data_IF_057256956256
#
_entry.id   IF_057256956256
#
_cell.length_a   1.000
_cell.length_b   1.000
_cell.length_c   1.000
_cell.angle_alpha   90.00
_cell.angle_beta   90.00
_cell.angle_gamma   90.00
#
_symmetry.space_group_name_H-M   'P 1'
#
loop_
_entity.id
_entity.type
_entity.pdbx_description
1 polymer ?
#
# COMPACT_ATOMS: atom_id res chain seq x y z
N UNK A 1 3.05 -21.36 -3.75
CA UNK A 1 2.76 -21.68 -2.01
C UNK A 1 1.61 -20.74 -1.75
N UNK A 2 1.09 -19.50 -1.74
CA UNK A 2 0.14 -18.73 -1.40
C UNK A 2 -0.90 -19.21 -1.21
N UNK A 3 -1.55 -20.05 -2.57
CA UNK A 3 -2.80 -20.54 -2.35
C UNK A 3 -3.27 -21.80 -1.87
N UNK A 4 -2.25 -22.57 -1.31
CA UNK A 4 -2.64 -23.75 -0.56
C UNK A 4 -2.17 -23.26 0.96
N UNK A 5 -1.67 -22.06 1.32
CA UNK A 5 -1.64 -21.52 2.51
C UNK A 5 -3.18 -20.68 2.61
N UNK A 6 -3.38 -19.83 1.89
CA UNK A 6 -4.60 -19.72 1.82
C UNK A 6 -5.79 -20.83 1.65
N UNK A 7 -5.94 -21.77 1.13
CA UNK A 7 -6.55 -23.25 1.19
C UNK A 7 -7.23 -23.80 3.01
N UNK A 8 -5.85 -23.76 3.32
CA UNK A 8 -5.64 -24.18 4.75
C UNK A 8 -5.98 -22.79 5.88
N UNK A 9 -5.51 -21.70 5.85
CA UNK A 9 -5.62 -20.70 6.67
C UNK A 9 -7.48 -20.53 6.53
N UNK A 10 -7.62 -20.21 5.54
CA UNK A 10 -9.08 -19.73 5.08
C UNK A 10 -9.97 -20.79 5.07
N UNK A 11 -9.78 -21.92 4.92
CA UNK A 11 -11.03 -22.83 5.94
C UNK A 11 -11.37 -22.87 7.07
N UNK A 12 -10.05 -22.59 8.16
CA UNK A 12 -9.99 -22.28 9.42
C UNK A 12 -10.89 -20.69 9.76
N UNK A 13 -10.61 -20.07 8.98
CA UNK A 13 -10.98 -18.32 8.83
C UNK A 13 -12.56 -18.26 8.75
N UNK A 14 -12.91 -19.08 7.67
CA UNK A 14 -14.38 -19.21 6.89
C UNK A 14 -14.74 -19.68 8.47
N UNK A 15 -14.51 -20.87 8.63
CA UNK A 15 -15.31 -20.90 10.38
C UNK A 15 -15.65 -20.45 11.08
N UNK A 16 -14.79 -19.46 11.62
CA UNK A 16 -14.41 -18.45 12.34
C UNK A 16 -15.32 -17.19 12.03
N UNK A 17 -15.35 -16.08 11.17
CA UNK A 17 -15.84 -15.50 10.42
C UNK A 17 -16.82 -15.48 9.16
N UNK A 18 -16.88 -16.75 8.50
CA UNK A 18 -17.62 -17.19 7.79
C UNK A 18 -17.45 -16.72 6.21
N UNK A 19 -18.14 -17.29 4.97
CA UNK A 19 -17.38 -16.80 3.87
C UNK A 19 -17.26 -15.17 3.54
N UNK A 20 -18.52 -14.78 3.57
CA UNK A 20 -18.66 -13.01 3.06
C UNK A 20 -17.40 -12.41 3.58
N UNK A 21 -17.21 -12.35 4.86
CA UNK A 21 -16.36 -11.76 5.93
C UNK A 21 -14.88 -12.44 5.47
N UNK A 22 -14.63 -13.42 5.25
CA UNK A 22 -13.28 -14.09 4.98
C UNK A 22 -13.26 -13.31 3.53
N UNK A 23 -13.94 -12.94 2.17
CA UNK A 23 -14.20 -12.40 1.35
C UNK A 23 -13.55 -10.92 1.28
N UNK A 24 -13.98 -10.33 2.18
CA UNK A 24 -13.61 -8.70 2.45
C UNK A 24 -12.35 -8.71 3.22
N UNK A 25 -11.86 -9.28 4.19
CA UNK A 25 -10.95 -9.55 4.96
C UNK A 25 -9.43 -9.77 4.18
N UNK A 26 -9.57 -10.58 3.15
CA UNK A 26 -9.15 -11.04 2.45
C UNK A 26 -8.80 -9.67 1.50
N UNK A 27 -9.52 -9.28 0.72
CA UNK A 27 -9.19 -8.33 0.02
C UNK A 27 -8.73 -6.95 0.21
N UNK A 28 -8.97 -6.42 1.83
CA UNK A 28 -8.88 -5.45 2.67
C UNK A 28 -7.52 -5.60 2.98
N UNK A 29 -7.24 -6.77 3.64
CA UNK A 29 -6.05 -6.76 3.91
C UNK A 29 -4.94 -6.71 2.91
N UNK A 30 -5.03 -7.31 1.83
CA UNK A 30 -4.11 -7.34 0.37
C UNK A 30 -3.83 -6.31 -0.05
N UNK A 31 -5.02 -5.11 0.14
CA UNK A 31 -4.72 -3.86 -0.91
C UNK A 31 -3.83 -3.04 0.37
N UNK A 32 -4.21 -3.10 1.76
CA UNK A 32 -4.16 -2.70 2.83
C UNK A 32 -2.51 -2.65 2.91
N UNK A 33 -2.25 -4.02 2.68
CA UNK A 33 -0.58 -4.58 2.82
C UNK A 33 0.03 -4.16 2.05
N UNK A 34 -0.14 -3.94 0.65
CA UNK A 34 0.17 -3.92 -0.28
C UNK A 34 0.25 -2.05 -0.41
N UNK A 35 -0.55 -1.35 -0.14
CA UNK A 35 -0.22 0.02 -0.01
C UNK A 35 0.65 0.32 1.18
N UNK A 36 1.42 -0.30 2.73
CA UNK A 36 1.56 0.09 3.26
C UNK A 36 3.18 -0.33 2.78
N UNK A 37 3.46 -1.70 2.12
CA UNK A 37 4.53 -2.01 0.93
C UNK A 37 5.10 -1.18 0.11
N UNK A 38 4.26 -0.41 -0.44
CA UNK A 38 4.09 0.37 -1.49
C UNK A 38 4.87 2.01 -1.46
N UNK A 39 4.62 2.15 0.03
CA UNK A 39 4.57 3.62 0.67
C UNK A 39 6.39 3.54 1.23
N UNK A 40 6.18 2.17 1.62
CA UNK A 40 8.01 1.59 1.89
C UNK A 40 8.66 1.87 1.35
N UNK A 41 8.24 0.89 -0.21
CA UNK A 41 9.28 0.67 -1.44
C UNK A 41 9.99 1.79 -1.80
N UNK A 42 8.43 2.66 -1.89
CA UNK A 42 9.34 4.35 -2.24
C UNK A 42 9.66 4.98 -1.65
N UNK A 43 10.71 4.72 -0.28
CA UNK A 43 11.27 5.56 0.19
C UNK A 43 12.85 4.57 0.23
N UNK A 44 12.98 3.22 -0.05
CA UNK A 44 13.92 2.27 -0.54
C UNK A 44 14.38 1.64 -1.50
N UNK A 45 13.90 2.49 -2.72
CA UNK A 45 13.88 1.83 -4.33
C UNK A 45 14.06 0.44 -4.31
N UNK A 46 13.27 -0.30 -3.52
CA UNK A 46 12.85 -1.46 -3.88
C UNK A 46 11.47 -1.68 -5.08
N UNK A 47 11.78 -2.88 -5.91
CA UNK A 47 10.87 -3.70 -6.40
C UNK A 47 9.33 -3.92 -5.69
N UNK A 48 8.41 -3.20 -6.15
CA UNK A 48 7.26 -4.03 -6.24
C UNK A 48 6.62 -4.75 -6.62
N UNK A 49 6.80 -5.79 -5.88
CA UNK A 49 6.68 -7.32 -6.30
C UNK A 49 4.72 -7.71 -6.48
N UNK A 50 4.75 -8.09 -7.51
CA UNK A 50 2.94 -8.19 -7.43
C UNK A 50 2.42 -9.13 -6.82
N UNK A 51 2.87 -9.96 -6.20
CA UNK A 51 3.05 -11.52 -5.12
C UNK A 51 3.29 -11.04 -4.10
N UNK A 52 3.56 -9.53 -3.33
CA UNK A 52 3.51 -9.37 -2.09
C UNK A 52 2.41 -9.07 -1.53
N UNK A 53 1.15 -8.78 -2.07
CA UNK A 53 -0.12 -8.70 -1.24
C UNK A 53 -0.67 -9.99 -1.34
N UNK A 54 -0.56 -10.91 -1.65
CA UNK A 54 -1.49 -12.19 -1.15
C UNK A 54 -1.16 -12.79 -0.27
N UNK A 55 0.18 -12.67 0.13
CA UNK A 55 0.87 -13.07 1.42
C UNK A 55 0.58 -12.19 2.62
N UNK A 56 0.27 -11.10 2.61
CA UNK A 56 -0.16 -9.80 3.36
C UNK A 56 -1.58 -10.51 3.84
N UNK A 57 -2.63 -10.81 2.62
CA UNK A 57 -3.33 -10.82 2.20
C UNK A 57 -3.91 -12.09 3.49
N UNK A 58 -3.11 -13.19 3.11
CA UNK A 58 -3.44 -14.21 4.06
C UNK A 58 -2.88 -14.04 5.68
N UNK A 59 -1.89 -13.05 6.05
CA UNK A 59 -1.32 -12.26 7.48
C UNK A 59 -2.72 -11.69 7.43
N UNK A 60 -3.48 -11.41 7.16
CA UNK A 60 -4.67 -10.50 7.71
C UNK A 60 -5.79 -11.14 8.04
N UNK A 61 -5.99 -12.07 7.12
CA UNK A 61 -6.88 -13.38 7.52
C UNK A 61 -6.65 -14.29 8.85
N UNK A 62 -5.35 -14.27 9.04
CA UNK A 62 -4.87 -14.71 10.25
C UNK A 62 -4.85 -13.79 11.24
N UNK A 63 -4.36 -12.32 11.20
CA UNK A 63 -5.01 -11.88 11.96
C UNK A 63 -6.27 -11.28 12.42
N UNK A 64 -7.24 -11.55 11.72
CA UNK A 64 -8.80 -11.48 11.43
C UNK A 64 -9.27 -12.36 12.67
N UNK A 65 -9.04 -13.70 12.32
CA UNK A 65 -9.18 -15.18 12.82
C UNK A 65 -8.91 -14.93 14.43
N UNK A 66 -7.62 -14.12 14.63
CA UNK A 66 -7.07 -13.95 16.10
C UNK A 66 -7.82 -13.30 17.17
N UNK A 67 -8.12 -12.03 16.32
CA UNK A 67 -8.54 -10.62 16.94
C UNK A 67 -9.86 -11.06 17.08
N UNK A 68 -10.87 -11.59 16.39
CA UNK A 68 -12.28 -12.12 16.51
C UNK A 68 -12.65 -13.02 17.35
N UNK A 69 -11.26 -14.05 17.74
CA UNK A 69 -11.36 -15.11 18.67
C UNK A 69 -11.38 -14.28 20.37
N UNK A 70 -10.45 -13.28 20.04
CA UNK A 70 -9.40 -12.43 21.51
C UNK A 70 -11.22 -11.74 21.73
N UNK A 71 -11.95 -11.06 21.19
CA UNK A 71 -13.32 -10.09 20.79
C UNK A 71 -14.32 -10.66 21.48
N UNK A 72 -14.55 -12.15 20.79
CA UNK A 72 -15.74 -13.31 20.96
C UNK A 72 -15.49 -13.34 22.53
N UNK A 73 -15.86 -13.00 23.79
CA UNK A 73 -16.39 -13.17 24.93
C UNK A 73 -15.75 -15.03 25.76
N UNK A 74 -15.76 -15.13 26.70
CA UNK A 74 -15.02 -16.36 27.55
C UNK A 74 -16.22 -17.59 26.76
N UNK A 75 -17.40 -17.38 26.40
CA UNK A 75 -18.03 -18.67 26.11
C UNK A 75 -17.78 -19.39 24.51
N UNK A 76 -17.44 -18.80 23.70
CA UNK A 76 -16.71 -19.24 22.37
C UNK A 76 -15.16 -19.97 23.00
N UNK A 77 -14.60 -19.66 23.85
CA UNK A 77 -12.73 -19.72 23.75
C UNK A 77 -12.63 -21.51 23.66
N UNK A 78 -13.30 -22.01 23.88
CA UNK A 78 -12.64 -23.26 24.45
C UNK A 78 -13.14 -24.26 22.88
N UNK A 79 -13.57 -23.68 22.20
CA UNK A 79 -13.72 -24.95 20.62
C UNK A 79 -12.93 -24.33 19.57
N UNK A 80 -12.47 -23.08 19.82
CA UNK A 80 -11.59 -22.23 18.53
C UNK A 80 -10.26 -22.10 18.80
N UNK A 81 -9.88 -22.26 20.17
CA UNK A 81 -8.54 -22.10 20.36
C UNK A 81 -7.46 -22.69 20.07
N UNK A 82 -7.87 -24.09 19.80
CA UNK A 82 -7.36 -25.28 19.20
C UNK A 82 -6.96 -24.72 17.41
N UNK A 83 -7.94 -24.28 16.82
CA UNK A 83 -7.33 -23.63 15.50
C UNK A 83 -6.53 -22.24 15.38
N UNK A 84 -6.76 -21.21 16.69
CA UNK A 84 -6.03 -20.12 16.49
C UNK A 84 -4.16 -20.40 16.84
N UNK A 85 -4.05 -21.45 17.63
CA UNK A 85 -2.60 -21.90 17.96
C UNK A 85 -1.70 -22.06 16.50
N UNK A 86 -2.26 -22.39 15.87
CA UNK A 86 -1.28 -23.18 14.30
C UNK A 86 -1.62 -21.51 13.73
N UNK A 87 -2.08 -20.66 13.93
CA UNK A 87 -2.40 -19.44 12.78
C UNK A 87 -1.51 -18.52 13.53
N UNK A 88 -1.13 -18.39 14.89
CA UNK A 88 -0.47 -17.17 15.44
C UNK A 88 0.96 -17.99 15.00
N UNK A 89 1.39 -19.15 14.96
CA UNK A 89 2.82 -19.72 15.13
C UNK A 89 3.26 -19.66 13.75
N UNK A 90 1.82 -19.76 12.74
CA UNK A 90 1.89 -19.43 11.11
C UNK A 90 2.27 -17.53 11.47
N UNK A 91 1.98 -16.77 11.77
CA UNK A 91 2.31 -15.36 11.73
C UNK A 91 3.52 -15.32 12.38
N UNK A 92 4.27 -15.35 13.12
CA UNK A 92 5.41 -15.83 14.11
C UNK A 92 6.62 -16.27 13.12
N UNK A 93 6.43 -17.58 12.44
CA UNK A 93 7.19 -18.20 11.72
C UNK A 93 7.70 -17.45 10.10
N UNK A 94 6.31 -15.98 9.79
CA UNK A 94 6.26 -15.63 8.64
C UNK A 94 7.02 -14.88 8.85
N UNK A 95 6.87 -14.02 10.21
CA UNK A 95 7.55 -12.52 9.93
C UNK A 95 9.05 -12.97 10.49
N UNK A 96 8.92 -14.12 11.46
CA UNK A 96 10.56 -14.54 11.92
C UNK A 96 11.66 -14.88 10.63
N UNK A 97 11.35 -15.18 9.22
CA UNK A 97 11.82 -15.89 8.34
C UNK A 97 11.65 -14.42 7.11
N UNK A 98 10.88 -13.27 7.56
CA UNK A 98 11.38 -12.50 6.53
C UNK A 98 11.91 -11.50 7.24
N UNK A 99 12.02 -11.81 8.38
CA UNK A 99 13.36 -11.03 8.93
C UNK A 99 14.98 -11.21 8.73
N UNK A 100 14.98 -12.45 8.31
CA UNK A 100 16.11 -12.78 8.22
C UNK A 100 16.81 -12.86 6.49
N UNK A 101 15.74 -13.04 5.37
CA UNK A 101 15.60 -13.53 4.03
C UNK A 101 15.36 -12.18 3.93
N UNK A 102 16.24 -11.56 2.70
CA UNK A 102 16.10 -10.65 1.89
C UNK A 102 15.16 -11.04 0.68
N UNK A 103 14.10 -9.41 0.72
CA UNK A 103 13.06 -10.44 -0.67
C UNK A 103 11.65 -10.60 0.22
N UNK A 104 11.78 -10.28 1.57
CA UNK A 104 10.19 -10.83 2.01
C UNK A 104 10.08 -9.62 2.77
N UNK A 105 8.70 -9.03 2.31
CA UNK A 105 8.26 -7.62 2.44
C UNK A 105 7.71 -7.83 3.68
N UNK A 106 8.00 -7.85 4.82
CA UNK A 106 7.69 -7.44 6.33
C UNK A 106 6.37 -6.55 6.65
N UNK A 107 6.64 -5.08 5.95
CA UNK A 107 6.04 -4.27 5.85
C UNK A 107 4.51 -4.52 5.54
N UNK A 108 4.40 -5.08 4.69
CA UNK A 108 3.16 -5.99 3.62
C UNK A 108 2.61 -6.95 4.88
N UNK A 109 3.01 -7.87 5.20
CA UNK A 109 2.58 -8.54 5.98
C UNK A 109 2.02 -8.00 7.29
N UNK A 110 2.87 -6.80 8.63
CA UNK A 110 2.11 -6.44 9.28
C UNK A 110 1.43 -5.55 9.07
N UNK A 111 1.16 -4.94 7.59
CA UNK A 111 -0.03 -3.93 6.98
C UNK A 111 -1.10 -4.76 7.12
N UNK A 112 -0.97 -6.01 6.32
CA UNK A 112 -2.03 -7.01 6.73
C UNK A 112 -2.97 -7.46 7.74
N UNK A 113 -1.95 -8.27 8.63
CA UNK A 113 -2.19 -8.45 9.79
C UNK A 113 -2.89 -7.52 10.71
N UNK A 114 -2.17 -5.77 10.85
CA UNK A 114 -3.18 -5.10 11.26
C UNK A 114 -4.34 -4.59 10.75
N UNK A 115 -4.05 -4.69 9.63
CA UNK A 115 -5.68 -4.68 8.86
C UNK A 115 -6.87 -5.09 9.47
N UNK A 116 -5.87 -6.46 9.14
CA UNK A 116 -7.06 -8.02 9.08
C UNK A 116 -7.82 -8.06 10.53
N UNK A 117 -6.95 -7.85 11.12
CA UNK A 117 -7.02 -8.08 12.88
C UNK A 117 -8.27 -6.80 13.45
N UNK A 118 -7.57 -5.54 12.86
CA UNK A 118 -9.00 -4.56 12.90
C UNK A 118 -9.99 -4.79 12.49
N UNK A 119 -10.48 -5.23 11.30
CA UNK A 119 -11.33 -5.63 10.77
C UNK A 119 -12.70 -7.09 11.55
N UNK A 120 -11.04 -7.66 11.99
CA UNK A 120 -11.97 -8.97 12.55
C UNK A 120 -12.50 -8.95 13.87
N UNK A 121 -11.98 -8.00 14.77
CA UNK A 121 -11.89 -7.43 16.06
C UNK A 121 -13.19 -6.33 16.02
N UNK A 122 -13.26 -5.40 14.98
CA UNK A 122 -14.16 -4.23 14.84
C UNK A 122 -15.62 -4.98 14.68
N UNK A 123 -15.50 -6.72 13.20
CA UNK A 123 -16.35 -7.24 13.00
C UNK A 123 -17.56 -7.97 14.39
N UNK A 124 -16.04 -8.67 15.40
CA UNK A 124 -16.26 -9.56 16.18
C UNK A 124 -17.11 -8.61 17.45
N UNK A 125 -17.25 -7.10 17.53
CA UNK A 125 -18.05 -6.44 18.85
C UNK A 125 -19.01 -5.92 18.04
N UNK A 126 -19.42 -5.57 16.80
CA UNK A 126 -20.08 -5.02 16.14
C UNK A 126 -21.46 -6.48 15.94
N UNK A 127 -21.23 -7.74 15.98
CA UNK A 127 -22.22 -8.86 16.04
C UNK A 127 -23.31 -8.32 16.98
N UNK A 128 -24.39 -7.43 17.01
CA UNK A 128 -25.31 -6.99 17.39
C UNK A 128 -25.99 -6.18 17.34
N UNK A 129 -24.90 -5.37 16.42
CA UNK A 129 -25.75 -3.77 15.82
C UNK A 129 -25.74 -3.94 14.29
N UNK A 130 -26.81 -3.25 13.62
CA UNK A 130 -26.94 -3.25 12.31
C UNK A 130 -26.00 -3.96 11.31
N UNK A 131 -25.88 -4.95 10.92
CA UNK A 131 -25.27 -5.55 9.73
C UNK A 131 -24.83 -4.77 9.01
N UNK A 132 -26.23 -4.15 7.92
CA UNK A 132 -25.52 -3.37 6.84
C UNK A 132 -25.36 -2.08 7.03
N UNK A 133 -24.81 -1.30 8.47
CA UNK A 133 -23.95 -0.15 8.26
C UNK A 133 -22.58 -0.68 8.54
N UNK A 134 -22.52 -1.57 9.16
CA UNK A 134 -21.06 -2.41 9.63
C UNK A 134 -20.36 -2.88 8.15
N UNK A 135 -20.84 -3.57 7.26
CA UNK A 135 -20.93 -3.84 5.69
C UNK A 135 -21.08 -2.97 5.16
N UNK A 136 -21.86 -1.96 5.40
CA UNK A 136 -21.89 -0.76 4.08
C UNK A 136 -20.50 0.06 4.66
N UNK A 137 -20.26 0.52 5.69
CA UNK A 137 -19.02 0.91 5.79
C UNK A 137 -17.65 0.27 5.71
N UNK A 138 -17.63 -0.75 5.63
CA UNK A 138 -16.48 -1.52 5.06
C UNK A 138 -16.36 -1.70 3.55
N UNK A 139 -17.15 -1.82 2.93
CA UNK A 139 -17.63 -1.46 1.33
C UNK A 139 -16.59 -0.49 0.90
N UNK A 140 -17.51 0.70 1.85
CA UNK A 140 -17.06 2.06 1.60
C UNK A 140 -15.44 2.17 1.65
N UNK A 141 -14.78 1.84 3.11
CA UNK A 141 -13.62 1.92 2.95
C UNK A 141 -12.58 1.16 2.11
N UNK A 142 -13.11 0.01 1.64
CA UNK A 142 -12.60 -1.14 0.43
C UNK A 142 -12.42 -0.11 -0.65
N UNK A 143 -13.76 0.35 -1.42
CA UNK A 143 -13.56 0.87 -2.47
C UNK A 143 -12.62 1.73 -2.59
N UNK A 144 -12.76 3.16 -1.45
CA UNK A 144 -11.77 3.97 -1.57
C UNK A 144 -10.39 3.35 -1.42
N UNK A 145 -10.01 2.39 -0.38
CA UNK A 145 -8.62 1.84 -1.24
C UNK A 145 -8.25 1.52 -2.18
N UNK A 146 -8.99 0.86 -2.89
CA UNK A 146 -9.19 0.33 -4.38
C UNK A 146 -8.83 1.43 -5.40
N UNK A 147 -9.56 2.57 -5.23
CA UNK A 147 -9.50 4.25 -5.65
C UNK A 147 -8.31 4.79 -5.78
N UNK A 148 -7.64 4.86 -4.13
CA UNK A 148 -6.27 5.16 -3.82
C UNK A 148 -5.35 4.06 -4.98
N UNK A 149 -5.12 2.90 -4.54
CA UNK A 149 -4.08 2.10 -5.32
C UNK A 149 -4.55 2.19 -6.25
N UNK A 150 -5.78 2.21 -7.49
CA UNK A 150 -5.28 2.65 -9.04
C UNK A 150 -4.88 4.03 -8.80
N UNK A 151 -5.07 4.43 -8.21
CA UNK A 151 -4.26 6.18 -8.32
C UNK A 151 -3.08 6.33 -8.23
N UNK A 152 -2.34 5.47 -7.38
CA UNK A 152 -0.87 5.39 -6.80
C UNK A 152 -0.28 4.39 -8.12
N UNK A 153 -0.98 3.07 -8.94
CA UNK A 153 -0.25 2.82 -9.47
C UNK A 153 -0.31 3.21 -10.73
N UNK A 154 -1.01 4.40 -11.05
CA UNK A 154 -0.99 5.30 -12.01
C UNK A 154 0.00 6.31 -12.18
N UNK A 155 0.37 7.03 -11.11
CA UNK A 155 1.26 7.97 -10.91
C UNK A 155 2.64 7.29 -11.24
N UNK A 156 2.56 6.05 -10.31
CA UNK A 156 3.94 5.01 -10.93
C UNK A 156 4.18 4.83 -12.44
N UNK A 157 3.43 4.89 -13.06
CA UNK A 157 2.99 4.42 -14.34
C UNK A 157 3.75 5.85 -15.14
N UNK A 158 3.04 6.58 -14.90
CA UNK A 158 3.46 8.58 -15.41
C UNK A 158 4.15 8.61 -15.50
N UNK A 159 5.36 8.51 -13.80
CA UNK A 159 6.75 8.89 -13.81
C UNK A 159 7.62 7.84 -14.69
N UNK A 160 7.46 6.62 -14.93
CA UNK A 160 8.21 5.63 -15.68
C UNK A 160 8.33 5.73 -16.82
N UNK A 161 7.06 5.93 -17.20
CA UNK A 161 7.15 6.11 -18.74
C UNK A 161 7.71 7.74 -19.27
N UNK A 162 7.39 8.64 -18.43
CA UNK A 162 8.58 10.57 -18.53
C UNK A 162 9.48 9.70 -18.85
N UNK A 163 10.74 9.10 -17.91
CA UNK A 163 11.76 8.91 -17.54
C UNK A 163 12.31 8.27 -19.02
N UNK A 164 11.62 7.83 -19.49
CA UNK A 164 11.63 6.32 -20.87
C UNK A 164 12.05 7.10 -21.79
N UNK A 165 10.64 7.87 -21.96
CA UNK A 165 10.14 8.94 -23.19
C UNK A 165 11.97 10.38 -22.83
N UNK A 166 12.21 10.30 -22.04
CA UNK A 166 13.37 11.80 -21.83
C UNK A 166 14.83 11.26 -22.44
N UNK A 167 14.81 9.69 -22.02
CA UNK A 167 15.94 8.89 -21.89
C UNK A 167 15.88 8.60 -23.95
N UNK A 168 14.92 8.28 -24.21
CA UNK A 168 14.91 7.93 -25.86
C UNK A 168 14.95 9.29 -26.70
N UNK A 169 14.31 11.04 -25.82
CA UNK A 169 14.34 12.20 -26.56
C UNK A 169 16.02 12.23 -26.53
N UNK A 170 16.91 11.82 -25.58
CA UNK A 170 18.59 12.57 -25.36
C UNK A 170 19.00 11.37 -26.37
N UNK A 171 18.69 9.82 -26.63
CA UNK A 171 19.12 9.00 -27.42
C UNK A 171 18.95 9.47 -29.40
N UNK A 172 18.15 9.84 -29.54
CA UNK A 172 17.60 9.84 -30.67
C UNK A 172 17.48 11.49 -31.44
N UNK A 173 17.30 12.20 -30.54
CA UNK A 173 17.38 13.75 -30.64
C UNK A 173 18.26 15.05 -29.84
N UNK A 174 20.10 14.31 -30.13
CA UNK A 174 20.74 14.88 -29.65
C UNK A 174 21.00 16.32 -29.66
N UNK A 175 20.57 16.66 -31.22
CA UNK A 175 20.80 18.39 -31.33
C UNK A 175 19.78 19.31 -30.86
N UNK A 176 18.32 18.74 -30.63
CA UNK A 176 17.29 19.97 -30.80
C UNK A 176 17.64 20.43 -29.42
N UNK A 177 18.23 19.07 -28.12
CA UNK A 177 18.17 19.38 -26.69
C UNK A 177 18.84 20.24 -27.24
N UNK A 178 20.40 20.38 -27.37
CA UNK A 178 21.59 21.00 -27.65
C UNK A 178 21.14 22.40 -28.06
N UNK A 179 20.54 22.99 -28.60
CA UNK A 179 19.62 23.93 -29.25
C UNK A 179 19.01 24.29 -27.91
N UNK A 180 17.98 23.48 -27.70
CA UNK A 180 17.15 24.13 -25.94
C UNK A 180 18.07 24.49 -25.25
N UNK A 181 19.04 24.15 -25.18
CA UNK A 181 19.64 24.49 -23.47
C UNK A 181 20.67 25.21 -23.94
N UNK A 182 21.04 25.66 -24.94
CA UNK A 182 21.42 27.31 -25.79
C UNK A 182 20.47 28.25 -25.84
N UNK A 183 19.50 27.85 -25.92
CA UNK A 183 18.13 29.21 -25.83
C UNK A 183 17.75 29.54 -24.69
N UNK A 184 17.84 28.42 -23.64
CA UNK A 184 17.50 28.51 -22.63
C UNK A 184 18.84 29.24 -21.31
N UNK A 185 20.11 29.21 -22.05
CA UNK A 185 21.21 29.59 -21.50
C UNK A 185 21.30 31.15 -22.04
N UNK A 186 20.98 31.73 -23.27
CA UNK A 186 20.84 32.62 -23.22
C UNK A 186 19.82 33.69 -22.79
N UNK A 187 18.69 33.01 -23.16
CA UNK A 187 17.19 33.61 -21.80
C UNK A 187 17.70 33.94 -20.34
N UNK A 188 18.60 33.25 -19.83
CA UNK A 188 19.31 33.22 -18.56
C UNK A 188 20.03 34.19 -18.47
N UNK A 189 20.82 34.26 -19.40
CA UNK A 189 22.06 35.34 -19.20
C UNK A 189 21.44 36.51 -19.57
N UNK A 190 20.60 36.30 -20.55
CA UNK A 190 20.04 37.97 -21.09
C UNK A 190 19.50 38.74 -20.05
N UNK A 191 18.53 37.44 -19.02
CA UNK A 191 17.52 38.11 -17.84
C UNK A 191 18.36 39.11 -17.55
N UNK A 192 19.89 39.04 -16.67
CA UNK A 192 20.60 39.61 -15.36
C UNK A 192 21.14 40.89 -15.98
N UNK A 193 20.54 41.70 -17.25
CA UNK A 193 21.15 42.69 -17.46
C UNK A 193 20.27 43.24 -18.32
N UNK A 194 19.65 44.49 -17.03
CA UNK A 194 18.38 45.05 -16.80
C UNK A 194 19.59 46.23 -16.95
N UNK A 195 19.59 47.30 -17.65
CA UNK A 195 20.51 48.80 -16.75
C UNK A 195 19.78 49.82 -16.37
N UNK A 196 20.37 50.00 -15.23
CA UNK A 196 20.26 50.63 -14.52
C UNK A 196 20.40 51.92 -15.22
N UNK A 197 19.81 52.38 -15.82
CA UNK A 197 19.19 54.06 -16.50
C UNK A 197 19.20 55.08 -15.95
N UNK A 198 20.55 55.80 -15.68
CA UNK A 198 20.49 57.16 -14.79
C UNK A 198 19.35 58.10 -14.66
N UNK A 199 18.90 58.57 -13.71
CA UNK A 199 18.13 59.49 -13.34
C UNK A 199 18.90 61.14 -13.21
N UNK A 200 19.12 61.84 -14.22
CA UNK A 200 19.49 63.10 -14.70
C UNK A 200 19.20 64.00 -13.71
N UNK A 201 20.00 64.45 -12.87
CA UNK A 201 19.68 65.91 -12.45
C UNK A 201 20.24 66.72 -13.51
N UNK A 202 19.01 67.43 -13.39
CA UNK A 202 18.95 69.05 -14.01
C UNK A 202 18.80 70.02 -12.86
N UNK A 203 19.24 71.00 -12.43
CA UNK A 203 19.41 72.10 -11.61
C UNK A 203 18.99 73.21 -12.39
N UNK A 204 18.23 73.87 -11.67
CA UNK A 204 18.42 75.25 -11.26
C UNK A 204 17.99 76.63 -12.79
N UNK A 205 17.24 76.87 -12.71
CA UNK A 205 16.74 78.28 -12.83
C UNK A 205 15.91 79.48 -11.99
#
# INVERSE_FOLDING_TARGET
MNMFALLVVGAVAERILGKWRLLIVWLFSGVFGGLISACYALRESEQIVISVGASGAIMGIAGAAIATQLASGAGTHHKNQRRVFPLLGMVALTLLYGARQTGIDNACHIGGLIAGGALGWLSARLVGQNRFVTEGGIIVAVTLLLTGAIWLVQQQIDESVLQVRQSLREAFYPQEIEQERRQKKAAVSGGAQRPHGNIIRSGKS
#
